data_IF_921849089550
#
_entry.id   IF_921849089550
#
_cell.length_a   1.000
_cell.length_b   1.000
_cell.length_c   1.000
_cell.angle_alpha   90.00
_cell.angle_beta   90.00
_cell.angle_gamma   90.00
#
_symmetry.space_group_name_H-M   'P 1'
#
loop_
_entity.id
_entity.type
_entity.pdbx_description
1 polymer ?
#
# COMPACT_ATOMS: atom_id res chain seq x y z
N UNK A 1 -13.69 -10.79 33.34
CA UNK A 1 -13.54 -9.67 33.77
C UNK A 1 -14.39 -8.28 32.49
N UNK A 2 -15.44 -8.07 32.43
CA UNK A 2 -15.93 -6.73 31.28
C UNK A 2 -14.99 -5.89 31.27
N UNK A 3 -13.88 -5.42 30.42
CA UNK A 3 -12.87 -4.39 30.11
C UNK A 3 -14.02 -3.39 30.03
N UNK A 4 -13.75 -2.51 31.02
CA UNK A 4 -13.93 -0.63 31.00
C UNK A 4 -14.06 -0.06 29.32
N UNK A 5 -15.24 0.45 29.41
CA UNK A 5 -15.68 1.11 28.19
C UNK A 5 -13.75 1.82 28.00
N UNK A 6 -13.21 1.51 27.81
CA UNK A 6 -11.85 2.19 27.00
C UNK A 6 -12.63 2.85 25.67
N UNK A 7 -12.86 4.38 25.29
CA UNK A 7 -12.91 5.17 24.20
C UNK A 7 -12.35 4.48 23.36
N UNK A 8 -12.67 4.01 21.86
CA UNK A 8 -12.05 3.40 20.59
C UNK A 8 -11.09 4.04 20.44
N UNK A 9 -9.88 4.07 19.98
CA UNK A 9 -9.00 5.05 19.51
C UNK A 9 -9.19 5.75 18.21
N UNK A 10 -9.39 6.32 17.58
CA UNK A 10 -9.28 7.19 16.63
C UNK A 10 -8.16 7.55 15.64
N UNK A 11 -7.87 6.83 14.48
CA UNK A 11 -7.18 6.63 13.42
C UNK A 11 -7.32 7.99 12.18
N UNK A 12 -6.91 9.27 12.36
CA UNK A 12 -7.66 10.17 11.48
C UNK A 12 -6.94 10.57 10.24
N UNK A 13 -7.29 11.38 9.37
CA UNK A 13 -6.84 11.83 8.47
C UNK A 13 -6.14 12.78 8.75
N UNK A 14 -4.47 12.80 7.79
CA UNK A 14 -3.51 13.27 8.33
C UNK A 14 -3.55 14.64 7.52
N UNK A 15 -4.94 15.14 6.37
CA UNK A 15 -4.88 16.37 6.00
C UNK A 15 -5.77 17.23 7.63
N UNK A 16 -6.07 16.70 8.51
CA UNK A 16 -7.00 17.17 9.96
C UNK A 16 -5.51 17.45 10.73
N UNK A 17 -4.46 16.46 10.75
CA UNK A 17 -3.70 16.70 11.80
C UNK A 17 -2.72 18.07 11.21
N UNK A 18 -2.49 18.00 9.79
CA UNK A 18 -1.90 19.10 8.92
C UNK A 18 -2.65 20.58 9.26
N UNK A 19 -3.91 20.58 9.25
CA UNK A 19 -4.87 21.51 9.37
C UNK A 19 -4.94 22.56 10.64
N UNK A 20 -4.55 21.28 11.41
CA UNK A 20 -4.41 21.14 13.35
C UNK A 20 -3.38 22.10 13.13
N UNK A 21 -2.09 21.17 13.19
CA UNK A 21 -1.00 22.20 13.02
C UNK A 21 -0.39 23.62 12.63
N UNK A 22 -1.30 23.86 11.22
CA UNK A 22 -1.50 25.41 10.62
C UNK A 22 -1.90 26.06 11.23
N UNK A 23 -3.14 25.95 12.24
CA UNK A 23 -4.08 26.54 13.27
C UNK A 23 -3.42 26.86 14.77
N UNK A 24 -2.27 26.21 15.03
CA UNK A 24 -1.62 26.12 16.20
C UNK A 24 -1.55 25.27 17.17
N UNK A 25 -2.82 24.13 16.74
CA UNK A 25 -2.99 23.06 17.42
C UNK A 25 -1.57 21.73 17.10
N UNK A 26 -0.47 22.27 17.56
CA UNK A 26 0.53 21.10 16.88
C UNK A 26 0.77 19.92 17.24
N UNK A 27 0.12 19.17 18.74
CA UNK A 27 1.12 18.52 19.29
C UNK A 27 0.42 17.06 18.87
N UNK A 28 -1.02 16.63 18.00
CA UNK A 28 -0.87 15.63 17.14
C UNK A 28 0.17 15.77 16.07
N UNK A 29 0.57 16.45 15.41
CA UNK A 29 1.15 16.09 14.16
C UNK A 29 2.51 16.27 14.99
N UNK A 30 3.19 17.03 15.72
CA UNK A 30 4.34 16.82 16.50
C UNK A 30 4.89 15.66 16.87
N UNK A 31 3.61 14.95 17.47
CA UNK A 31 4.21 13.28 17.98
C UNK A 31 4.00 12.50 17.42
N UNK A 32 3.12 12.16 16.03
CA UNK A 32 3.64 11.49 14.87
C UNK A 32 5.19 11.60 14.43
N UNK A 33 5.59 12.77 14.20
CA UNK A 33 6.78 13.44 13.32
C UNK A 33 7.81 12.66 14.48
N UNK A 34 7.74 12.87 15.60
CA UNK A 34 8.69 12.39 16.90
C UNK A 34 9.01 10.51 16.84
N UNK A 35 7.45 9.97 16.80
CA UNK A 35 7.29 8.44 16.71
C UNK A 35 8.37 8.06 15.64
N UNK A 36 7.89 8.86 13.95
CA UNK A 36 8.23 8.34 13.05
C UNK A 36 9.88 8.49 13.08
N UNK A 37 10.36 9.67 13.49
CA UNK A 37 11.87 9.87 14.09
C UNK A 37 12.68 8.98 14.88
N UNK A 38 11.85 8.64 16.34
CA UNK A 38 12.23 7.53 17.06
C UNK A 38 12.38 5.98 16.04
N UNK A 39 11.23 6.02 15.42
CA UNK A 39 11.73 3.97 15.11
C UNK A 39 12.74 4.20 14.03
N UNK A 40 12.63 5.17 13.19
CA UNK A 40 13.75 5.09 12.00
C UNK A 40 15.21 5.17 12.74
N UNK A 41 15.19 5.47 13.90
CA UNK A 41 16.68 5.95 14.43
C UNK A 41 17.09 4.66 15.66
N UNK A 42 16.28 3.74 15.63
CA UNK A 42 16.07 2.10 16.43
C UNK A 42 17.32 1.39 15.67
N UNK A 43 17.83 0.56 16.11
CA UNK A 43 18.82 -0.18 15.88
C UNK A 43 18.15 -1.50 14.35
N UNK A 44 18.92 -1.23 13.40
CA UNK A 44 18.31 -2.33 12.22
C UNK A 44 17.99 -3.76 12.55
N UNK A 45 18.46 -4.11 13.76
CA UNK A 45 17.98 -5.55 14.22
C UNK A 45 16.82 -5.24 15.47
N UNK A 46 16.28 -3.92 16.08
CA UNK A 46 15.27 -3.95 16.32
C UNK A 46 14.29 -4.16 15.65
N UNK A 47 13.22 -5.82 16.10
CA UNK A 47 12.02 -5.68 15.50
C UNK A 47 11.10 -4.57 15.47
N UNK A 48 11.44 -3.60 16.05
CA UNK A 48 10.69 -2.42 16.02
C UNK A 48 10.90 -1.46 15.06
N UNK A 49 12.26 -1.07 14.72
CA UNK A 49 12.91 -0.20 13.73
C UNK A 49 12.27 -0.06 12.64
N UNK A 50 12.08 0.73 11.53
CA UNK A 50 11.22 1.13 10.73
C UNK A 50 12.22 0.24 9.43
N UNK A 51 13.49 -0.24 9.55
CA UNK A 51 14.42 -1.18 8.42
C UNK A 51 13.93 -2.39 8.45
N UNK A 52 13.19 -3.24 9.89
CA UNK A 52 12.62 -3.75 9.87
C UNK A 52 11.28 -4.40 9.37
N UNK A 53 10.48 -3.74 10.02
CA UNK A 53 9.40 -3.04 9.71
C UNK A 53 8.87 -2.96 8.29
N UNK A 54 9.89 -2.29 7.39
CA UNK A 54 9.58 -1.86 6.26
C UNK A 54 9.92 -3.28 5.62
N UNK A 55 11.07 -3.60 5.84
CA UNK A 55 11.12 -4.92 5.11
C UNK A 55 10.90 -6.12 5.34
N UNK A 56 9.53 -6.05 5.92
CA UNK A 56 8.51 -6.98 6.22
C UNK A 56 8.15 -7.51 4.79
N UNK A 57 7.93 -6.18 4.33
CA UNK A 57 6.96 -6.09 2.65
C UNK A 57 7.64 -7.23 1.74
N UNK A 58 8.72 -6.85 1.67
CA UNK A 58 9.65 -6.90 0.38
C UNK A 58 10.89 -7.38 0.98
N UNK A 59 11.72 -6.98 0.63
CA UNK A 59 13.40 -7.21 0.62
C UNK A 59 13.41 -6.55 2.26
N UNK A 60 14.76 -6.89 3.17
CA UNK A 60 15.60 -8.08 2.72
C UNK A 60 14.73 -9.55 2.20
N UNK A 61 15.16 -9.83 1.21
CA UNK A 61 14.31 -11.45 1.40
C UNK A 61 14.70 -12.42 2.06
N UNK A 62 13.74 -13.53 2.39
CA UNK A 62 14.01 -14.44 3.09
C UNK A 62 13.39 -15.78 1.88
N UNK A 63 13.91 -17.41 2.82
CA UNK A 63 13.50 -18.37 2.33
C UNK A 63 13.92 -18.59 1.26
N UNK A 64 12.75 -19.50 0.27
CA UNK A 64 13.24 -20.03 -0.68
C UNK A 64 13.39 -18.33 -2.44
N UNK A 65 12.21 -17.60 -1.51
CA UNK A 65 12.43 -16.01 -2.28
C UNK A 65 13.62 -15.51 -2.49
N UNK A 66 14.30 -15.68 -1.48
CA UNK A 66 15.71 -15.26 -1.69
C UNK A 66 16.63 -15.80 -2.85
N UNK A 67 16.63 -17.19 -3.58
CA UNK A 67 16.70 -17.61 -4.44
C UNK A 67 16.56 -17.76 -5.82
N UNK A 68 14.72 -17.49 -5.71
CA UNK A 68 14.43 -18.12 -6.83
C UNK A 68 12.37 -17.24 -6.82
N UNK A 69 12.67 -16.58 -8.32
CA UNK A 69 11.34 -15.45 -8.61
C UNK A 69 10.07 -16.56 -8.81
N UNK A 70 10.27 -17.45 -8.58
CA UNK A 70 8.76 -18.37 -8.24
C UNK A 70 8.54 -18.48 -6.60
N UNK A 71 9.26 -17.86 -6.02
CA UNK A 71 8.60 -17.31 -4.83
C UNK A 71 8.60 -16.21 -3.89
N UNK A 72 8.09 -15.82 -3.90
CA UNK A 72 7.85 -13.94 -2.90
C UNK A 72 8.68 -14.48 -1.61
N UNK A 73 9.67 -13.90 -1.93
CA UNK A 73 11.00 -13.37 -0.58
C UNK A 73 10.50 -12.75 0.59
N UNK A 74 9.46 -11.47 0.67
CA UNK A 74 8.68 -10.72 1.50
C UNK A 74 7.34 -11.77 2.41
N UNK A 75 6.92 -11.17 3.20
CA UNK A 75 5.88 -11.59 3.65
C UNK A 75 4.75 -10.63 3.05
N UNK A 76 4.31 -9.78 2.69
CA UNK A 76 3.84 -9.14 1.94
C UNK A 76 2.65 -10.33 1.24
N UNK A 77 1.21 -10.10 1.38
CA UNK A 77 0.36 -10.40 0.42
C UNK A 77 -0.48 -9.68 -0.82
N UNK A 78 -0.05 -10.18 -2.00
CA UNK A 78 -0.79 -9.52 -3.01
C UNK A 78 -1.06 -10.67 -4.35
N UNK A 79 -2.29 -10.22 -5.03
CA UNK A 79 -3.00 -10.98 -5.96
C UNK A 79 -3.64 -12.07 -5.20
N UNK A 80 -4.14 -12.50 -4.07
CA UNK A 80 -4.35 -13.43 -3.07
C UNK A 80 -5.63 -12.59 -1.85
N UNK A 81 -6.35 -13.80 -1.15
CA UNK A 81 -7.43 -13.12 0.07
C UNK A 81 -7.01 -13.02 0.77
N UNK A 82 -5.26 -12.78 1.26
CA UNK A 82 -4.86 -12.43 2.25
C UNK A 82 -4.24 -10.91 2.21
N UNK A 83 -4.29 -9.84 1.09
CA UNK A 83 -3.98 -8.34 0.99
C UNK A 83 -4.71 -7.88 1.50
N UNK A 84 -5.65 -7.69 1.95
CA UNK A 84 -6.01 -6.68 2.93
C UNK A 84 -6.26 -7.14 4.52
N UNK A 85 -5.63 -8.29 4.52
CA UNK A 85 -6.18 -8.99 6.34
C UNK A 85 -4.53 -8.84 6.61
N UNK A 86 -3.48 -9.33 5.60
CA UNK A 86 -2.44 -8.71 6.08
C UNK A 86 -1.90 -7.62 6.02
N UNK A 87 -2.19 -6.43 5.21
CA UNK A 87 -2.24 -5.10 5.08
C UNK A 87 -2.58 -4.69 6.44
N UNK A 88 -3.72 -4.74 6.75
CA UNK A 88 -3.91 -4.71 8.32
C UNK A 88 -2.78 -5.04 9.52
N UNK A 89 -2.80 -6.22 9.30
CA UNK A 89 -2.03 -6.46 10.56
C UNK A 89 -0.44 -5.88 10.50
N UNK A 90 0.00 -5.38 9.46
CA UNK A 90 0.89 -4.60 9.20
C UNK A 90 1.04 -3.33 9.88
N UNK A 91 0.21 -2.64 9.77
CA UNK A 91 -0.22 -1.30 9.79
C UNK A 91 -0.25 -1.39 11.53
N UNK A 92 -0.71 -2.24 12.12
CA UNK A 92 -0.66 -2.79 13.75
C UNK A 92 0.60 -2.47 14.29
N UNK A 93 1.02 -3.54 13.43
CA UNK A 93 2.75 -3.92 14.04
C UNK A 93 3.38 -2.38 13.59
N UNK A 94 3.25 -1.95 12.83
CA UNK A 94 4.02 -0.34 12.80
C UNK A 94 3.08 0.81 13.97
N UNK A 95 2.11 0.73 14.44
CA UNK A 95 1.71 1.81 15.24
C UNK A 95 2.12 0.99 16.70
N UNK A 96 2.08 -0.03 16.84
CA UNK A 96 2.78 -1.18 17.54
C UNK A 96 3.77 -0.45 18.51
N UNK A 97 5.10 0.16 16.76
CA UNK A 97 6.11 0.60 17.03
C UNK A 97 5.99 1.99 17.44
N UNK A 98 5.72 2.78 16.63
CA UNK A 98 5.42 4.41 16.65
C UNK A 98 5.03 4.58 18.37
N UNK A 99 4.13 4.11 18.86
CA UNK A 99 3.40 4.10 20.02
C UNK A 99 4.79 3.93 21.41
N UNK A 100 5.47 2.82 20.63
CA UNK A 100 6.82 2.66 21.97
C UNK A 100 7.73 3.55 21.89
N UNK A 101 7.99 4.58 21.16
CA UNK A 101 8.78 5.64 21.28
C UNK A 101 8.21 6.81 22.67
N UNK A 102 9.52 7.02 23.55
CA UNK A 102 8.83 7.67 24.51
C UNK A 102 8.51 8.87 24.08
N UNK A 103 6.61 8.90 25.17
CA UNK A 103 6.13 10.18 25.00
C UNK A 103 4.80 10.07 23.77
N UNK A 104 5.19 9.14 23.01
CA UNK A 104 4.34 8.83 22.01
C UNK A 104 3.11 7.95 21.99
N UNK A 105 3.06 7.19 23.53
CA UNK A 105 2.21 5.95 23.38
C UNK A 105 0.67 6.16 23.22
N UNK A 106 0.12 7.32 22.78
CA UNK A 106 -1.42 7.94 22.38
C UNK A 106 -0.93 8.02 21.01
N UNK A 107 -0.26 7.98 20.07
CA UNK A 107 0.15 8.07 18.67
C UNK A 107 -0.79 6.84 17.84
N UNK A 108 -1.82 7.80 16.93
CA UNK A 108 -2.25 6.91 16.09
C UNK A 108 -1.91 7.08 14.83
N UNK A 109 -1.87 6.37 13.77
CA UNK A 109 -1.09 6.39 12.73
C UNK A 109 -2.09 7.06 11.79
N UNK A 110 -2.17 7.93 11.21
CA UNK A 110 -3.13 8.82 10.23
C UNK A 110 -3.02 8.09 8.80
N UNK A 111 -4.57 8.30 8.09
CA UNK A 111 -4.27 7.89 6.69
C UNK A 111 -4.04 8.80 5.73
N UNK A 112 -3.57 8.79 4.68
CA UNK A 112 -3.89 9.89 3.58
C UNK A 112 -5.20 9.82 2.82
N UNK A 113 -5.78 10.70 3.05
CA UNK A 113 -7.21 10.58 2.25
C UNK A 113 -7.17 10.93 1.01
N UNK A 114 -6.67 10.00 0.25
CA UNK A 114 -6.54 9.90 -1.43
C UNK A 114 -7.43 10.61 -1.80
N UNK A 115 -8.74 10.18 -1.72
CA UNK A 115 -9.82 10.81 -2.35
C UNK A 115 -10.75 12.05 -1.89
N UNK A 116 -10.28 12.54 -1.10
CA UNK A 116 -10.85 13.83 -0.49
C UNK A 116 -10.65 14.84 -1.29
N UNK A 117 -11.30 15.96 -1.10
CA UNK A 117 -11.26 16.84 -2.36
C UNK A 117 -10.07 17.87 -2.71
N UNK A 118 -9.29 17.49 -1.15
CA UNK A 118 -7.21 17.95 -0.77
C UNK A 118 -6.82 17.54 -2.35
N UNK A 119 -6.32 15.97 -1.86
CA UNK A 119 -5.93 15.16 -2.34
C UNK A 119 -6.54 15.39 -4.63
N UNK A 120 -7.51 15.42 -4.43
CA UNK A 120 -8.05 15.64 -5.82
C UNK A 120 -7.65 16.77 -6.29
N UNK A 121 -7.05 18.18 -5.84
CA UNK A 121 -6.96 19.46 -6.23
C UNK A 121 -4.92 19.37 -6.07
N UNK A 122 -4.90 18.91 -4.93
CA UNK A 122 -3.35 19.28 -4.81
C UNK A 122 -2.58 17.44 -4.63
N UNK A 123 -2.92 16.74 -4.43
CA UNK A 123 -1.92 15.62 -4.51
C UNK A 123 -2.00 15.12 -2.90
N UNK A 124 0.00 15.08 -2.38
CA UNK A 124 0.33 14.35 -1.32
C UNK A 124 0.17 15.46 -0.29
N UNK A 125 -0.52 15.35 0.89
CA UNK A 125 -0.46 16.17 2.12
C UNK A 125 0.89 16.78 2.31
N UNK A 126 1.27 18.03 2.53
CA UNK A 126 2.41 18.62 2.66
C UNK A 126 3.56 17.67 3.56
N UNK A 127 2.94 17.35 4.92
CA UNK A 127 3.74 16.45 6.17
C UNK A 127 4.29 15.37 5.77
N UNK A 128 4.30 14.99 3.86
CA UNK A 128 4.49 13.45 3.68
C UNK A 128 5.76 14.22 2.81
N UNK A 129 5.85 15.11 2.02
CA UNK A 129 6.60 15.81 1.30
C UNK A 129 7.32 16.82 1.02
N UNK A 130 7.15 17.74 2.33
CA UNK A 130 8.18 18.85 2.35
C UNK A 130 9.47 17.96 3.19
N UNK A 131 10.20 19.02 2.85
CA UNK A 131 11.85 18.58 3.23
C UNK A 131 11.88 18.77 4.65
N UNK A 132 12.17 19.84 5.29
CA UNK A 132 12.11 19.87 6.97
C UNK A 132 10.30 19.65 7.79
N UNK A 133 10.89 19.77 8.70
CA UNK A 133 9.69 20.08 9.66
C UNK A 133 9.94 20.73 11.07
N UNK A 134 9.16 21.44 11.58
CA UNK A 134 9.66 21.90 12.35
C UNK A 134 8.90 21.26 13.95
N UNK A 135 9.58 20.83 15.03
CA UNK A 135 8.96 19.84 15.94
C UNK A 135 9.61 20.60 17.14
N UNK A 136 9.12 20.53 18.21
CA UNK A 136 9.49 21.61 19.61
C UNK A 136 10.11 22.52 19.45
N UNK A 137 9.85 23.04 18.41
CA UNK A 137 10.47 24.59 17.90
C UNK A 137 12.06 24.49 17.06
N UNK A 138 12.56 23.23 16.77
CA UNK A 138 13.78 22.82 16.09
C UNK A 138 13.55 22.47 14.63
N UNK A 139 14.11 23.01 13.57
CA UNK A 139 13.97 22.33 12.46
C UNK A 139 14.78 21.54 12.13
N UNK A 140 14.08 19.78 11.76
CA UNK A 140 14.34 19.07 11.61
C UNK A 140 14.30 18.39 9.96
N UNK A 141 15.16 17.36 9.47
CA UNK A 141 14.97 16.69 8.25
C UNK A 141 13.25 16.07 8.49
N UNK A 142 12.94 15.61 7.14
CA UNK A 142 10.91 15.63 7.70
C UNK A 142 11.45 13.99 7.53
N UNK A 143 10.90 13.11 8.71
CA UNK A 143 10.96 11.78 9.14
C UNK A 143 10.05 11.27 8.06
N UNK A 144 9.02 11.76 7.52
CA UNK A 144 8.35 11.16 6.53
C UNK A 144 8.14 11.17 5.28
N UNK A 145 9.31 12.11 4.76
CA UNK A 145 9.46 12.61 3.20
C UNK A 145 10.52 11.39 2.18
N UNK A 146 11.23 10.42 3.39
CA UNK A 146 11.99 9.52 2.83
C UNK A 146 12.68 8.45 3.77
N UNK A 147 13.11 7.25 3.13
CA UNK A 147 13.95 6.89 4.77
C UNK A 147 15.77 6.79 4.50
N UNK A 148 16.20 6.77 5.18
CA UNK A 148 17.77 6.68 4.88
C UNK A 148 18.59 5.00 5.38
N UNK A 149 18.67 4.33 4.42
CA UNK A 149 19.06 2.80 5.01
C UNK A 149 19.93 2.97 6.23
N UNK A 150 19.70 2.71 7.17
CA UNK A 150 20.47 1.87 8.47
C UNK A 150 21.62 0.95 8.37
N UNK A 151 21.10 0.19 6.86
CA UNK A 151 22.02 -1.31 6.88
C UNK A 151 21.52 -1.27 5.35
N UNK A 152 22.72 -2.02 4.53
CA UNK A 152 22.71 -2.05 3.00
C UNK A 152 21.77 -3.45 2.93
N UNK A 153 20.87 -3.26 1.86
CA UNK A 153 20.32 -4.71 1.54
C UNK A 153 21.26 -5.28 0.16
N UNK A 154 21.53 -7.30 0.23
CA UNK A 154 21.80 -7.53 -0.80
C UNK A 154 20.94 -8.68 -0.64
N UNK A 155 20.20 -9.06 -1.96
CA UNK A 155 19.72 -10.32 -2.34
C UNK A 155 20.19 -11.32 -3.49
N UNK A 156 20.25 -12.19 -3.62
CA UNK A 156 20.87 -12.93 -4.95
C UNK A 156 19.57 -13.97 -6.06
N UNK A 157 19.19 -13.34 -6.49
CA UNK A 157 18.19 -14.36 -7.51
C UNK A 157 19.01 -14.64 -8.37
N UNK A 158 18.39 -16.27 -8.49
CA UNK A 158 19.04 -16.96 -9.07
C UNK A 158 17.66 -16.98 -10.85
N UNK A 159 17.89 -17.13 -11.73
CA UNK A 159 19.56 -16.79 -12.56
C UNK A 159 19.60 -15.61 -13.14
N UNK A 160 20.75 -15.49 -13.43
CA UNK A 160 21.64 -13.98 -13.76
C UNK A 160 20.97 -13.31 -15.07
N UNK A 161 20.89 -12.37 -15.54
CA UNK A 161 21.20 -10.95 -14.30
C UNK A 161 20.46 -10.96 -13.10
N UNK A 162 21.53 -10.60 -11.89
CA UNK A 162 20.70 -10.21 -10.85
C UNK A 162 19.73 -9.24 -10.54
N UNK A 163 19.03 -9.36 -10.58
CA UNK A 163 18.15 -7.73 -10.93
C UNK A 163 18.45 -7.18 -9.28
N UNK A 164 19.47 -5.78 -9.96
CA UNK A 164 20.28 -5.50 -9.28
C UNK A 164 19.29 -4.68 -8.36
N UNK A 165 18.66 -4.81 -7.06
CA UNK A 165 17.95 -4.15 -6.44
C UNK A 165 18.84 -4.13 -4.82
N UNK A 166 19.91 -4.20 -4.63
CA UNK A 166 20.83 -4.16 -3.46
C UNK A 166 20.87 -2.90 -3.17
N UNK A 167 20.70 -2.33 -2.14
CA UNK A 167 20.57 -1.39 -1.67
C UNK A 167 21.86 -1.10 -0.71
N UNK A 168 22.28 0.33 -1.13
CA UNK A 168 23.44 0.24 -0.06
C UNK A 168 23.09 0.77 1.30
N UNK A 169 24.15 0.76 2.09
CA UNK A 169 23.68 1.37 3.54
C UNK A 169 24.13 3.08 3.14
N UNK A 170 22.67 3.53 3.12
CA UNK A 170 23.45 5.05 3.33
C UNK A 170 22.17 5.75 2.09
N UNK A 171 21.83 4.65 1.63
CA UNK A 171 20.48 4.75 0.18
C UNK A 171 19.09 5.61 0.92
N UNK A 172 18.78 6.81 0.19
CA UNK A 172 17.84 7.20 0.48
C UNK A 172 16.55 7.11 -0.23
N UNK A 173 15.49 6.65 0.32
CA UNK A 173 14.19 6.24 -0.72
C UNK A 173 13.89 7.34 -1.49
N UNK A 174 13.18 7.84 -2.77
CA UNK A 174 12.94 8.76 -3.61
C UNK A 174 11.47 7.62 -4.22
N UNK A 175 11.37 8.83 -4.70
CA UNK A 175 9.81 8.92 -5.14
C UNK A 175 9.76 9.58 -6.88
N UNK A 176 8.98 9.40 -7.51
CA UNK A 176 8.81 9.97 -8.84
C UNK A 176 8.86 11.86 -8.81
N UNK A 177 9.77 12.44 -9.57
CA UNK A 177 10.04 11.86 -10.19
C UNK A 177 11.68 11.18 -10.46
N UNK A 178 12.39 11.20 -9.68
CA UNK A 178 13.54 10.30 -9.24
C UNK A 178 13.38 8.88 -9.49
N UNK A 179 14.75 7.93 -9.94
CA UNK A 179 15.18 6.71 -9.95
C UNK A 179 16.13 6.20 -8.66
N UNK A 180 15.18 5.26 -8.18
CA UNK A 180 15.99 4.49 -6.90
C UNK A 180 16.88 3.45 -7.17
N UNK A 181 16.98 3.14 -8.16
CA UNK A 181 17.61 1.57 -8.93
C UNK A 181 18.68 1.63 -8.70
N UNK A 182 19.46 1.09 -8.18
CA UNK A 182 21.64 1.95 -7.00
C UNK A 182 22.13 0.77 -7.58
N UNK A 183 21.75 -0.53 -7.95
CA UNK A 183 22.66 -1.72 -7.81
C UNK A 183 23.45 -1.60 -8.76
N UNK A 184 24.81 -2.10 -8.91
CA UNK A 184 26.05 -1.74 -9.88
C UNK A 184 25.79 -1.68 -11.43
N UNK A 185 24.81 -2.38 -11.97
CA UNK A 185 24.24 -1.93 -13.69
C UNK A 185 23.53 -1.06 -13.66
N UNK A 186 22.55 -0.78 -12.44
CA UNK A 186 21.47 0.39 -12.85
C UNK A 186 22.01 1.95 -12.63
N UNK A 187 22.79 2.02 -11.80
CA UNK A 187 23.61 3.31 -10.89
C UNK A 187 23.98 4.22 -11.64
N UNK A 188 24.40 3.86 -12.62
CA UNK A 188 25.05 5.10 -13.57
C UNK A 188 23.87 5.44 -14.35
N UNK A 189 23.01 5.09 -14.75
CA UNK A 189 21.51 5.17 -15.42
C UNK A 189 20.63 5.83 -14.63
N UNK A 190 20.72 5.66 -13.39
CA UNK A 190 20.33 6.37 -12.09
C UNK A 190 20.59 7.76 -11.88
N UNK A 191 21.74 7.75 -11.61
CA UNK A 191 22.59 9.08 -11.63
C UNK A 191 22.55 10.01 -12.91
N UNK A 192 22.21 9.32 -14.03
CA UNK A 192 22.04 10.26 -15.24
C UNK A 192 20.72 11.09 -15.14
N UNK A 193 19.74 10.26 -14.70
CA UNK A 193 18.49 10.23 -14.92
C UNK A 193 18.19 11.70 -13.88
N UNK A 194 18.52 11.18 -12.31
CA UNK A 194 18.45 11.87 -11.40
C UNK A 194 19.32 13.33 -11.91
N UNK A 195 20.46 13.31 -12.21
CA UNK A 195 21.04 14.77 -12.80
C UNK A 195 19.57 15.39 -13.54
N UNK A 196 19.52 15.24 -13.73
CA UNK A 196 17.95 15.82 -14.66
C UNK A 196 16.90 16.74 -14.07
N UNK A 197 16.97 16.44 -12.50
CA UNK A 197 16.04 16.95 -11.62
C UNK A 197 16.58 17.29 -10.32
N UNK A 198 17.42 17.97 -10.21
CA UNK A 198 18.01 18.51 -9.18
C UNK A 198 17.15 19.71 -8.15
N UNK A 199 16.27 19.84 -8.65
CA UNK A 199 15.85 20.75 -7.77
C UNK A 199 14.64 20.49 -7.00
N UNK A 200 14.34 20.25 -5.30
CA UNK A 200 13.60 18.94 -4.71
C UNK A 200 12.34 19.54 -4.55
N UNK A 201 11.84 20.93 -4.97
CA UNK A 201 10.52 21.87 -4.61
C UNK A 201 9.87 21.53 -6.07
N UNK A 202 10.73 21.56 -7.14
CA UNK A 202 10.33 21.10 -8.19
C UNK A 202 9.93 19.81 -8.43
N UNK A 203 10.82 18.68 -8.09
CA UNK A 203 10.23 17.13 -8.25
C UNK A 203 9.11 16.90 -7.48
N UNK A 204 8.65 17.68 -6.28
CA UNK A 204 7.64 17.77 -5.53
C UNK A 204 5.77 18.46 -6.14
N UNK A 205 6.54 19.06 -6.74
CA UNK A 205 5.47 19.90 -7.63
C UNK A 205 4.59 18.42 -9.34
N UNK A 206 6.07 18.46 -9.68
CA UNK A 206 5.90 17.21 -10.79
C UNK A 206 5.30 15.90 -9.61
N UNK A 207 5.45 16.06 -8.47
CA UNK A 207 4.97 14.18 -8.05
C UNK A 207 3.19 14.56 -7.74
N UNK A 208 3.05 15.50 -7.43
CA UNK A 208 1.84 15.93 -7.17
C UNK A 208 0.89 16.33 -8.16
N UNK A 209 1.36 16.86 -9.19
CA UNK A 209 0.71 17.35 -10.51
C UNK A 209 0.71 15.32 -10.62
N UNK A 210 1.17 14.34 -10.98
CA UNK A 210 1.15 13.05 -11.34
C UNK A 210 0.69 12.56 -10.47
N UNK A 211 0.57 12.29 -9.26
CA UNK A 211 -1.19 11.94 -8.56
C UNK A 211 -2.12 12.52 -9.00
N UNK A 212 -1.71 13.90 -8.99
CA UNK A 212 -3.38 14.53 -9.27
C UNK A 212 -3.75 13.83 -10.66
N UNK A 213 -2.96 13.99 -11.55
CA UNK A 213 -3.62 13.22 -12.69
C UNK A 213 -4.38 11.88 -12.63
N UNK A 214 -3.27 10.80 -11.96
CA UNK A 214 -3.80 9.86 -11.46
C UNK A 214 -5.72 9.74 -10.93
N UNK A 215 -5.59 10.31 -9.88
CA UNK A 215 -6.90 10.10 -9.14
C UNK A 215 -7.89 11.30 -9.59
N UNK A 216 -7.44 12.08 -11.23
CA UNK A 216 -8.84 12.60 -12.02
C UNK A 216 -9.06 12.15 -13.24
N UNK A 217 -8.01 11.80 -13.64
CA UNK A 217 -8.11 11.29 -15.31
C UNK A 217 -9.60 10.87 -16.11
N UNK A 218 -9.61 10.76 -17.11
CA UNK A 218 -10.92 10.52 -17.66
C UNK A 218 -10.83 10.97 -19.23
N UNK A 219 -11.32 10.18 -19.96
CA UNK A 219 -11.48 10.29 -21.58
C UNK A 219 -12.91 9.88 -22.15
N UNK A 220 -13.20 10.94 -22.85
CA UNK A 220 -14.37 11.51 -24.13
C UNK A 220 -14.64 10.20 -25.27
N UNK A 221 -15.89 9.76 -25.00
CA UNK A 221 -16.23 8.68 -25.84
C UNK A 221 -17.53 9.23 -26.39
N UNK A 222 -17.88 9.24 -27.37
CA UNK A 222 -19.50 9.42 -27.94
C UNK A 222 -19.74 10.76 -27.50
N UNK A 223 -18.61 11.73 -26.95
CA UNK A 223 -19.33 12.99 -25.87
C UNK A 223 -19.72 12.94 -24.68
N UNK A 224 -19.51 11.91 -24.06
CA UNK A 224 -19.88 11.47 -23.00
C UNK A 224 -18.47 11.41 -22.14
N UNK A 225 -18.40 11.87 -20.89
CA UNK A 225 -16.65 11.86 -19.77
C UNK A 225 -17.03 10.25 -19.55
N UNK A 226 -16.10 9.77 -18.95
CA UNK A 226 -15.82 7.97 -18.58
C UNK A 226 -14.84 8.16 -17.80
N UNK A 227 -14.53 8.75 -16.77
CA UNK A 227 -13.71 8.26 -15.56
C UNK A 227 -13.10 7.42 -16.05
N UNK A 228 -11.77 7.20 -15.81
CA UNK A 228 -10.69 6.32 -15.80
C UNK A 228 -9.79 6.62 -14.75
N UNK A 229 -9.69 7.45 -13.39
CA UNK A 229 -9.19 7.53 -13.12
C UNK A 229 -9.01 6.88 -11.48
N UNK A 230 -8.15 6.94 -10.48
CA UNK A 230 -7.87 6.06 -8.98
C UNK A 230 -9.05 6.31 -8.45
N UNK A 231 -9.55 7.41 -8.40
CA UNK A 231 -11.10 7.87 -7.43
C UNK A 231 -11.99 7.31 -7.84
N UNK A 232 -12.64 7.15 -9.18
CA UNK A 232 -13.46 6.37 -9.65
C UNK A 232 -13.24 4.69 -8.92
N UNK A 233 -12.26 4.26 -9.43
CA UNK A 233 -11.88 3.03 -8.73
C UNK A 233 -12.01 3.02 -7.46
N UNK A 234 -11.89 3.59 -6.55
CA UNK A 234 -12.11 3.41 -5.09
C UNK A 234 -13.75 3.85 -4.72
N UNK A 235 -14.72 4.33 -5.76
CA UNK A 235 -16.00 4.15 -5.67
C UNK A 235 -16.40 2.56 -6.22
N UNK A 236 -15.71 2.00 -6.85
CA UNK A 236 -16.08 0.78 -7.76
C UNK A 236 -15.90 -0.45 -7.08
N UNK A 237 -14.78 -0.27 -6.21
CA UNK A 237 -14.22 -1.59 -5.05
C UNK A 237 -15.25 -1.36 -3.79
N UNK A 238 -16.17 -0.71 -3.84
CA UNK A 238 -16.69 -0.41 -2.24
C UNK A 238 -18.60 -1.36 -2.75
N UNK A 239 -18.75 -1.29 -3.74
CA UNK A 239 -19.76 -2.10 -4.71
C UNK A 239 -19.57 -3.75 -4.88
N UNK A 240 -18.00 -3.95 -4.73
CA UNK A 240 -17.78 -5.21 -5.01
C UNK A 240 -18.51 -6.40 -4.28
N UNK A 241 -19.08 -7.29 -4.59
CA UNK A 241 -20.25 -7.95 -4.53
C UNK A 241 -19.96 -9.57 -3.12
N UNK A 242 -19.06 -9.83 -3.47
CA UNK A 242 -18.13 -10.56 -2.16
C UNK A 242 -16.83 -10.35 -1.71
N UNK A 243 -16.26 -10.63 -0.60
CA UNK A 243 -15.02 -10.35 -0.30
C UNK A 243 -13.56 -10.99 -1.15
N UNK A 244 -14.42 -12.02 -1.37
CA UNK A 244 -13.31 -12.81 -2.50
C UNK A 244 -12.71 -11.70 -3.42
N UNK A 245 -13.71 -11.25 -4.15
CA UNK A 245 -12.95 -10.23 -5.41
C UNK A 245 -13.12 -8.93 -5.10
N UNK A 246 -13.49 -9.07 -4.24
CA UNK A 246 -13.15 -7.20 -3.20
C UNK A 246 -11.39 -7.32 -2.91
N UNK A 247 -11.09 -8.39 -2.58
CA UNK A 247 -9.78 -8.62 -1.88
C UNK A 247 -8.79 -8.29 -2.92
N UNK A 248 -8.56 -8.65 -4.10
CA UNK A 248 -7.19 -8.81 -4.58
C UNK A 248 -7.58 -9.21 -6.41
N UNK A 249 -7.24 -8.55 -7.10
CA UNK A 249 -6.70 -8.79 -8.90
C UNK A 249 -6.80 -10.16 -9.13
N UNK A 250 -6.47 -11.12 -8.98
CA UNK A 250 -6.16 -12.49 -9.28
C UNK A 250 -8.08 -12.93 -9.49
N UNK A 251 -8.77 -12.64 -8.50
CA UNK A 251 -10.29 -13.51 -7.88
C UNK A 251 -10.89 -12.09 -8.67
N UNK A 252 -10.82 -11.22 -8.69
CA UNK A 252 -11.52 -10.12 -9.57
C UNK A 252 -11.49 -10.39 -11.04
N UNK A 253 -9.98 -11.04 -11.35
CA UNK A 253 -10.29 -10.89 -13.00
C UNK A 253 -10.76 -11.98 -13.53
N UNK A 254 -10.46 -13.57 -12.50
CA UNK A 254 -11.44 -14.94 -12.67
C UNK A 254 -13.06 -14.14 -12.91
N UNK A 255 -13.76 -13.61 -11.77
CA UNK A 255 -14.81 -13.16 -11.80
C UNK A 255 -15.47 -12.66 -12.90
N UNK A 256 -14.61 -11.48 -13.62
CA UNK A 256 -15.24 -11.04 -14.78
C UNK A 256 -15.13 -12.15 -16.13
N UNK A 257 -14.29 -13.00 -15.85
CA UNK A 257 -14.62 -14.03 -16.73
C UNK A 257 -15.76 -15.08 -17.01
N UNK A 258 -16.11 -15.15 -15.22
CA UNK A 258 -17.03 -16.37 -14.87
C UNK A 258 -18.54 -15.14 -15.13
N UNK A 259 -18.60 -13.78 -14.86
CA UNK A 259 -19.62 -13.66 -14.04
C UNK A 259 -20.08 -12.32 -15.39
N UNK A 260 -21.64 -12.10 -15.59
CA UNK A 260 -21.96 -10.69 -15.89
C UNK A 260 -22.15 -9.51 -15.36
N UNK A 261 -21.24 -9.25 -13.98
CA UNK A 261 -21.16 -8.45 -13.43
C UNK A 261 -19.81 -7.96 -13.08
N UNK A 262 -19.94 -6.73 -13.02
CA UNK A 262 -17.91 -6.38 -13.12
C UNK A 262 -17.66 -6.11 -11.52
N UNK A 263 -16.48 -6.52 -11.21
CA UNK A 263 -15.75 -6.17 -9.50
C UNK A 263 -14.35 -5.32 -9.74
N UNK A 264 -14.95 -4.21 -9.36
CA UNK A 264 -13.55 -3.72 -8.84
C UNK A 264 -12.63 -4.35 -7.54
N UNK A 265 -11.45 -5.16 -7.68
CA UNK A 265 -10.70 -4.89 -6.17
C UNK A 265 -9.83 -4.05 -5.41
N UNK A 266 -9.97 -4.08 -3.92
CA UNK A 266 -9.70 -2.43 -3.40
C UNK A 266 -7.58 -2.67 -3.93
N UNK A 267 -7.14 -3.56 -4.29
CA UNK A 267 -6.32 -3.59 -4.86
C UNK A 267 -6.18 -3.03 -5.91
N UNK A 268 -7.21 -2.78 -6.79
CA UNK A 268 -6.56 -2.20 -8.49
C UNK A 268 -5.97 -0.71 -8.09
N UNK A 269 -7.09 0.20 -7.64
CA UNK A 269 -6.86 1.65 -6.98
C UNK A 269 -5.42 1.33 -6.22
N UNK A 270 -5.37 0.79 -5.35
CA UNK A 270 -3.75 0.85 -4.65
C UNK A 270 -2.77 0.76 -5.48
N UNK A 271 -2.82 -0.64 -6.13
CA UNK A 271 -1.86 -0.52 -7.35
C UNK A 271 -1.50 0.79 -8.29
N UNK A 272 -2.66 1.86 -8.57
CA UNK A 272 -2.57 2.47 -9.26
C UNK A 272 -1.64 3.60 -9.03
N UNK A 273 -2.14 4.16 -7.16
CA UNK A 273 -1.01 4.53 -5.93
C UNK A 273 0.27 4.71 -5.76
N UNK A 274 0.57 3.10 -5.98
CA UNK A 274 1.84 2.93 -6.15
C UNK A 274 2.57 3.22 -7.03
N UNK A 275 2.03 3.17 -8.55
CA UNK A 275 3.03 3.56 -9.68
C UNK A 275 2.80 4.71 -9.65
N UNK A 276 1.57 5.81 -8.87
CA UNK A 276 1.61 6.98 -9.30
C UNK A 276 2.53 8.00 -8.45
N UNK A 277 3.08 7.82 -6.78
CA UNK A 277 4.01 7.84 -6.19
C UNK A 277 5.26 7.47 -7.08
N UNK A 278 5.40 6.26 -7.46
CA UNK A 278 6.34 5.78 -7.12
C UNK A 278 7.15 6.58 -8.45
N UNK A 279 6.33 6.17 -9.93
CA UNK A 279 6.97 5.89 -11.31
C UNK A 279 7.48 4.79 -11.09
N UNK A 280 7.49 4.24 -12.69
CA UNK A 280 7.65 2.81 -12.61
C UNK A 280 8.08 2.69 -14.50
N UNK A 281 9.17 2.12 -14.64
CA UNK A 281 10.01 2.30 -16.21
C UNK A 281 10.70 1.28 -16.04
N UNK A 282 10.87 -0.13 -16.58
CA UNK A 282 11.86 -0.95 -16.62
C UNK A 282 12.15 -0.84 -18.18
N UNK A 283 13.52 -0.77 -18.26
CA UNK A 283 14.42 -1.11 -19.73
C UNK A 283 13.90 -2.05 -20.33
N UNK A 284 13.88 -1.85 -21.83
CA UNK A 284 13.18 -2.92 -22.82
C UNK A 284 12.06 -3.98 -22.00
N UNK A 285 11.67 -3.63 -21.36
CA UNK A 285 10.06 -4.54 -20.98
C UNK A 285 8.85 -3.71 -20.50
N UNK A 286 8.64 -2.15 -20.11
CA UNK A 286 7.48 -1.65 -20.14
C UNK A 286 8.00 -0.07 -19.05
N UNK A 287 7.74 0.81 -20.15
CA UNK A 287 7.08 2.35 -19.61
C UNK A 287 5.99 2.35 -19.10
N UNK A 288 5.25 2.61 -18.24
CA UNK A 288 4.16 3.54 -17.49
C UNK A 288 4.41 5.12 -16.79
N UNK A 289 5.60 5.72 -16.55
CA UNK A 289 5.77 6.67 -15.94
C UNK A 289 5.52 7.66 -17.02
N UNK A 290 5.36 8.79 -16.74
CA UNK A 290 4.71 10.06 -17.60
C UNK A 290 6.52 10.39 -18.18
N UNK A 291 7.43 10.38 -17.17
CA UNK A 291 8.89 10.55 -17.26
C UNK A 291 9.43 8.85 -17.35
N UNK A 292 10.06 8.50 -18.37
CA UNK A 292 10.94 7.37 -18.51
C UNK A 292 12.18 7.40 -17.66
N UNK A 293 12.57 6.52 -16.93
CA UNK A 293 13.50 6.25 -15.78
C UNK A 293 13.42 6.59 -14.31
N UNK A 294 12.07 7.27 -14.49
CA UNK A 294 11.37 7.29 -12.57
C UNK A 294 11.51 5.85 -12.03
N UNK A 295 11.82 5.52 -11.60
CA UNK A 295 11.76 4.30 -10.91
C UNK A 295 11.84 4.35 -9.26
N UNK A 296 11.16 4.99 -8.32
CA UNK A 296 11.11 5.67 -7.14
C UNK A 296 10.49 3.95 -6.79
N UNK A 297 10.93 4.11 -5.03
CA UNK A 297 10.66 2.59 -4.31
C UNK A 297 9.30 2.36 -4.31
N UNK A 298 8.02 3.28 -4.23
CA UNK A 298 6.69 2.92 -3.83
C UNK A 298 6.40 2.12 -5.61
N UNK A 299 6.85 2.25 -6.70
CA UNK A 299 6.84 1.94 -7.95
C UNK A 299 6.90 0.09 -8.17
N UNK A 300 7.28 -0.71 -6.73
CA UNK A 300 7.67 -2.04 -6.76
C UNK A 300 7.26 -2.24 -5.27
N UNK A 301 7.18 -3.65 -5.52
CA UNK A 301 6.79 -4.23 -3.95
C UNK A 301 7.90 -4.45 -3.50
N UNK A 302 9.06 -4.79 -3.88
CA UNK A 302 10.66 -4.78 -3.13
C UNK A 302 11.01 -4.15 -1.98
N UNK A 303 10.86 -2.73 -2.48
CA UNK A 303 11.36 -1.78 -1.54
C UNK A 303 10.60 -0.51 -1.32
N UNK A 304 8.57 -1.01 -1.71
CA UNK A 304 7.90 0.19 -1.08
C UNK A 304 7.55 0.47 0.40
N UNK A 305 8.02 -0.82 0.94
CA UNK A 305 7.80 -0.72 2.29
C UNK A 305 8.49 -0.08 3.26
N UNK A 306 9.81 0.29 2.76
CA UNK A 306 11.11 1.20 3.24
C UNK A 306 10.31 2.62 3.20
N UNK A 307 9.29 3.27 2.05
CA UNK A 307 9.38 4.40 2.06
C UNK A 307 8.16 4.74 2.76
N UNK A 308 8.54 5.83 4.15
CA UNK A 308 7.13 5.99 4.85
C UNK A 308 6.05 6.04 4.46
N UNK A 309 5.56 6.99 2.92
CA UNK A 309 4.43 7.46 2.39
C UNK A 309 3.12 5.90 2.14
N UNK A 310 4.19 4.66 2.10
CA UNK A 310 3.71 3.26 1.88
C UNK A 310 2.62 3.36 3.45
N UNK A 311 2.54 3.23 4.35
CA UNK A 311 1.65 3.16 5.90
C UNK A 311 0.80 4.03 5.57
N UNK A 312 0.74 5.38 5.06
CA UNK A 312 -0.13 6.29 4.82
C UNK A 312 -1.36 5.95 3.69
N UNK A 313 -0.56 5.87 2.56
CA UNK A 313 -1.62 5.04 2.01
C UNK A 313 -2.16 3.49 2.15
N UNK A 314 -1.57 2.39 2.75
CA UNK A 314 -2.13 1.44 3.46
C UNK A 314 -2.83 2.04 4.28
N UNK A 315 -3.08 2.46 5.28
CA UNK A 315 -4.31 2.83 6.29
C UNK A 315 -5.81 3.75 5.55
N UNK A 316 -5.27 3.98 4.37
CA UNK A 316 -6.34 4.88 3.53
C UNK A 316 -7.00 3.69 2.88
N UNK A 317 -6.24 2.76 2.45
CA UNK A 317 -6.84 0.96 2.06
C UNK A 317 -7.32 0.62 3.12
N UNK A 318 -6.86 0.42 4.61
CA UNK A 318 -7.64 -0.19 5.46
C UNK A 318 -8.90 0.54 5.75
N UNK A 319 -8.57 1.81 5.78
CA UNK A 319 -10.18 2.48 5.63
C UNK A 319 -10.83 2.07 4.60
N UNK A 320 -10.90 1.96 3.27
CA UNK A 320 -11.42 2.05 2.24
C UNK A 320 -12.09 0.43 2.71
N UNK A 321 -10.78 -0.41 2.89
CA UNK A 321 -11.59 -1.91 3.72
C UNK A 321 -12.60 -2.13 4.35
N UNK A 322 -11.98 -1.14 5.58
CA UNK A 322 -13.33 -1.08 6.65
C UNK A 322 -14.90 -0.53 5.79
N UNK A 323 -14.51 0.15 5.51
CA UNK A 323 -15.71 0.99 4.81
C UNK A 323 -16.79 -0.05 4.12
N UNK A 324 -16.36 -0.62 3.35
CA UNK A 324 -16.39 -1.93 2.44
C UNK A 324 -17.21 -2.57 3.72
N UNK A 325 -16.33 -3.35 4.71
CA UNK A 325 -16.99 -4.24 5.29
C UNK A 325 -18.38 -3.21 6.24
N UNK A 326 -18.53 -2.31 6.50
CA UNK A 326 -19.74 -1.56 7.42
C UNK A 326 -20.66 -1.74 6.17
N UNK A 327 -20.54 -1.70 4.62
CA UNK A 327 -21.65 -0.90 3.56
C UNK A 327 -22.14 -2.82 3.77
N UNK A 328 -21.66 -3.77 3.59
CA UNK A 328 -21.74 -5.05 2.97
C UNK A 328 -22.12 -5.88 4.22
N UNK A 329 -21.59 -5.36 5.28
CA UNK A 329 -22.98 -6.23 6.73
C UNK A 329 -21.56 -7.03 7.07
N UNK A 330 -20.15 -7.01 7.04
CA UNK A 330 -19.14 -8.22 7.10
C UNK A 330 -18.18 -7.46 7.96
N UNK A 331 -19.03 -6.44 9.19
CA UNK A 331 -17.60 -6.08 10.26
C UNK A 331 -17.36 -7.61 11.31
N UNK A 332 -18.07 -8.25 11.35
CA UNK A 332 -17.82 -9.37 12.00
C UNK A 332 -17.48 -10.70 11.69
N UNK A 333 -17.77 -10.84 10.56
CA UNK A 333 -17.00 -12.19 9.42
C UNK A 333 -16.98 -11.72 8.24
N UNK A 334 -16.17 -12.67 7.63
CA UNK A 334 -15.83 -12.90 6.10
C UNK A 334 -16.10 -13.71 5.35
N UNK A 335 -16.49 -13.97 4.12
CA UNK A 335 -16.66 -15.26 4.05
C UNK A 335 -16.16 -15.33 2.45
N UNK A 336 -14.98 -16.44 2.37
CA UNK A 336 -14.63 -16.38 0.59
C UNK A 336 -14.71 -17.65 0.14
N UNK A 337 -15.10 -17.16 -0.91
CA UNK A 337 -15.22 -18.32 -2.03
C UNK A 337 -13.94 -19.58 -1.56
N UNK A 338 -14.27 -20.92 -1.81
CA UNK A 338 -13.08 -22.08 -1.56
C UNK A 338 -12.46 -22.33 -2.54
N UNK A 339 -11.11 -22.13 -2.90
CA UNK A 339 -10.35 -22.97 -3.89
C UNK A 339 -10.59 -22.23 -5.24
N UNK A 340 -11.58 -20.85 -5.45
CA UNK A 340 -11.77 -19.73 -6.02
C UNK A 340 -9.90 -19.23 -6.47
N UNK A 341 -9.64 -18.50 -7.89
CA UNK A 341 -8.56 -18.22 -8.15
C UNK A 341 -7.71 -17.01 -6.92
N UNK A 342 -7.00 -16.74 -6.85
CA UNK A 342 -6.40 -15.91 -5.88
C UNK A 342 -6.76 -16.59 -4.55
N UNK A 343 -6.84 -17.69 -3.96
CA UNK A 343 -7.22 -18.60 -2.53
C UNK A 343 -6.00 -19.92 -2.87
N UNK A 344 -4.95 -19.66 -3.77
CA UNK A 344 -3.75 -20.30 -3.68
C UNK A 344 -2.43 -20.02 -3.41
N UNK A 345 -1.69 -20.45 -2.99
CA UNK A 345 -0.27 -19.73 -2.82
C UNK A 345 0.44 -19.47 -3.95
N UNK A 346 0.55 -20.02 -4.55
CA UNK A 346 1.08 -20.43 -6.60
C UNK A 346 0.28 -19.36 -7.00
N UNK A 347 -0.98 -18.36 -6.82
CA UNK A 347 -1.34 -17.86 -7.33
C UNK A 347 -0.21 -16.00 -7.46
N UNK A 348 -0.23 -15.43 -8.62
CA UNK A 348 0.24 -14.12 -8.54
C UNK A 348 1.86 -13.92 -8.40
N UNK A 349 2.07 -13.53 -7.01
CA UNK A 349 3.08 -13.12 -6.45
C UNK A 349 4.10 -14.96 -6.33
N UNK A 350 3.20 -15.75 -6.07
CA UNK A 350 3.78 -16.59 -5.40
C UNK A 350 3.62 -16.93 -3.96
N UNK A 351 4.31 -18.36 -3.66
CA UNK A 351 4.40 -18.36 -2.22
C UNK A 351 4.90 -17.37 -1.20
N UNK A 352 4.46 -17.01 -0.38
CA UNK A 352 5.38 -16.39 0.93
C UNK A 352 6.06 -17.46 1.58
N UNK A 353 7.39 -16.38 2.78
CA UNK A 353 8.37 -17.19 3.50
C UNK A 353 7.37 -18.07 4.26
N UNK A 354 7.60 -19.61 5.00
CA UNK A 354 6.95 -19.96 5.56
C UNK A 354 5.38 -20.57 4.63
N UNK A 355 5.05 -20.74 3.75
CA UNK A 355 3.99 -20.72 2.60
C UNK A 355 4.67 -22.34 1.74
N UNK A 356 3.29 -23.09 2.08
CA UNK A 356 4.09 -24.33 1.48
C UNK A 356 3.61 -23.90 -0.18
N UNK A 357 4.13 -24.37 -0.93
CA UNK A 357 3.60 -24.14 -2.48
C UNK A 357 1.86 -25.06 -2.36
N UNK A 358 1.16 -24.64 -3.70
CA UNK A 358 -0.24 -25.10 -3.72
C UNK A 358 -0.67 -25.02 -2.66
N UNK A 359 -0.77 -24.38 -1.53
CA UNK A 359 -1.66 -24.74 -0.55
C UNK A 359 -2.85 -23.49 -0.90
N UNK A 360 -3.98 -24.05 -0.33
CA UNK A 360 -5.34 -23.45 0.02
C UNK A 360 -4.92 -22.36 1.41
N UNK A 361 -5.09 -21.09 0.83
CA UNK A 361 -5.22 -19.97 1.60
C UNK A 361 -6.78 -19.85 2.30
N UNK A 362 -6.81 -19.76 3.26
CA UNK A 362 -7.86 -19.45 3.99
C UNK A 362 -7.57 -18.10 4.73
N UNK A 363 -8.70 -18.02 5.62
CA UNK A 363 -8.78 -16.96 6.60
C UNK A 363 -8.12 -17.44 8.31
N UNK A 364 -7.99 -18.71 8.12
CA UNK A 364 -7.05 -19.09 9.30
C UNK A 364 -5.40 -19.73 8.68
N UNK A 365 -5.33 -18.63 7.48
CA UNK A 365 -4.09 -18.89 7.06
C UNK A 365 -3.09 -17.62 8.40
N UNK A 366 -1.61 -18.17 8.51
CA UNK A 366 -0.68 -17.09 8.93
C UNK A 366 -0.65 -16.03 7.96
N UNK A 367 -0.60 -14.65 8.83
CA UNK A 367 -0.05 -13.53 8.53
C UNK A 367 1.32 -13.29 8.89
N UNK A 368 2.31 -14.09 8.95
CA UNK A 368 3.25 -13.77 8.62
C UNK A 368 4.07 -12.71 8.78
N UNK A 369 4.87 -12.41 9.09
CA UNK A 369 5.73 -12.46 10.50
C UNK A 369 5.00 -12.65 11.84
N UNK A 370 3.57 -11.67 11.49
CA UNK A 370 2.61 -11.35 13.22
C UNK A 370 2.15 -12.07 13.60
N UNK A 371 2.76 -12.05 15.29
CA UNK A 371 2.54 -12.47 15.99
C UNK A 371 1.40 -12.10 16.97
N UNK A 372 0.67 -12.86 18.07
CA UNK A 372 -0.44 -12.85 19.08
C UNK A 372 0.14 -13.24 20.29
N UNK A 373 -0.14 -12.53 21.33
CA UNK A 373 -0.26 -13.48 22.45
C UNK A 373 -2.01 -14.26 22.72
N UNK A 374 -2.13 -15.65 22.92
CA UNK A 374 -2.88 -15.84 23.17
C UNK A 374 -3.25 -17.38 24.54
N UNK A 375 -3.56 -16.89 25.14
CA UNK A 375 -2.95 -17.70 26.43
C UNK A 375 -2.08 -18.16 27.41
N UNK A 376 -1.38 -17.17 27.20
CA UNK A 376 0.40 -16.78 27.24
C UNK A 376 1.16 -17.85 26.90
N UNK A 377 0.59 -18.29 25.17
CA UNK A 377 1.72 -18.20 24.13
C UNK A 377 1.29 -17.91 23.22
N UNK A 378 2.38 -17.81 22.32
CA UNK A 378 2.74 -16.64 20.86
C UNK A 378 2.21 -18.16 20.37
N UNK A 379 1.49 -17.13 19.09
CA UNK A 379 0.73 -18.28 17.62
C UNK A 379 0.76 -16.62 16.27
N UNK A 380 1.00 -17.18 15.47
CA UNK A 380 0.63 -16.38 14.14
C UNK A 380 -0.92 -15.66 14.51
N UNK A 381 -0.78 -14.13 14.03
CA UNK A 381 -2.31 -13.62 13.75
C UNK A 381 -3.00 -14.36 12.47
N UNK A 382 -4.22 -14.44 12.54
CA UNK A 382 -4.86 -14.72 11.05
C UNK A 382 -5.86 -13.77 10.11
N UNK A 383 -6.23 -13.84 9.85
CA UNK A 383 -7.43 -12.99 9.10
C UNK A 383 -8.47 -12.66 9.80
N UNK A 384 -8.96 -13.71 10.30
CA UNK A 384 -9.87 -14.24 12.00
C UNK A 384 -9.70 -13.47 13.01
N UNK A 385 -8.37 -12.82 13.44
CA UNK A 385 -8.09 -11.90 14.11
C UNK A 385 -8.24 -10.42 14.40
N UNK A 386 -8.38 -10.13 13.10
CA UNK A 386 -8.52 -8.50 12.23
C UNK A 386 -9.39 -8.43 11.69
N UNK A 387 -10.80 -8.98 11.74
CA UNK A 387 -12.13 -9.19 10.69
C UNK A 387 -12.57 -7.40 11.34
N UNK A 388 -12.79 -7.55 12.86
CA UNK A 388 -13.08 -5.92 13.48
C UNK A 388 -12.65 -5.58 13.76
N UNK A 389 -11.83 -4.02 13.68
CA UNK A 389 -10.93 -3.19 14.19
C UNK A 389 -11.02 -2.55 14.96
N UNK A 390 -12.23 -2.14 15.57
CA UNK A 390 -13.12 -2.08 16.72
C UNK A 390 -12.53 -2.82 17.80
N UNK A 391 -13.78 -4.05 17.63
CA UNK A 391 -14.11 -5.16 19.11
C UNK A 391 -12.53 -5.97 19.29
N UNK A 392 -12.08 -6.14 17.82
CA UNK A 392 -10.20 -7.22 17.97
C UNK A 392 -9.15 -6.24 18.04
N UNK A 393 -9.45 -5.31 17.71
CA UNK A 393 -7.92 -4.54 17.63
C UNK A 393 -7.88 -3.09 18.32
N UNK A 394 -9.06 -2.72 18.80
CA UNK A 394 -9.26 -1.71 19.50
C UNK A 394 -8.79 -0.30 18.90
N UNK A 395 -9.34 -0.10 17.47
CA UNK A 395 -9.12 1.43 16.69
C UNK A 395 -10.46 1.31 16.26
N UNK A 396 -11.00 2.88 15.19
CA UNK A 396 -11.95 2.63 14.38
C UNK A 396 -11.42 3.90 13.50
N UNK A 397 -11.94 4.15 12.52
CA UNK A 397 -11.21 5.52 11.29
C UNK A 397 -12.45 6.82 11.92
N UNK A 398 -11.75 7.56 11.94
CA UNK A 398 -12.09 8.92 11.95
C UNK A 398 -12.97 9.26 10.73
N UNK A 399 -13.71 10.49 10.12
CA UNK A 399 -14.74 10.98 9.02
C UNK A 399 -13.61 11.31 8.19
N UNK A 400 -13.63 11.07 6.82
CA UNK A 400 -12.94 11.55 5.62
C UNK A 400 -13.59 10.73 4.06
N UNK A 401 -12.96 10.83 3.33
CA UNK A 401 -14.29 10.58 1.63
C UNK A 401 -14.79 9.22 1.68
N UNK A 402 -15.27 9.01 0.55
CA UNK A 402 -16.06 7.66 0.58
C UNK A 402 -17.23 7.42 1.48
N UNK A 403 -17.20 8.02 2.79
CA UNK A 403 -18.77 7.81 3.55
C UNK A 403 -19.47 8.01 2.85
N UNK A 404 -20.89 7.52 3.39
CA UNK A 404 -22.54 7.50 3.52
C UNK A 404 -22.75 7.30 1.64
N UNK A 405 -21.86 6.75 0.80
CA UNK A 405 -21.95 5.78 -0.47
C UNK A 405 -22.54 4.93 0.12
N UNK A 406 -23.81 4.78 0.07
CA UNK A 406 -24.91 4.08 0.35
C UNK A 406 -25.28 3.16 -1.43
N UNK A 407 -24.73 1.38 -0.52
CA UNK A 407 -25.52 0.35 -1.34
C UNK A 407 -26.70 0.85 -1.98
N UNK A 408 -27.36 1.61 -2.32
CA UNK A 408 -28.26 2.43 -3.33
C UNK A 408 -28.35 2.04 -4.71
N UNK A 409 -27.45 1.54 -5.10
CA UNK A 409 -27.46 1.01 -6.72
C UNK A 409 -27.38 -0.78 -6.95
N UNK A 410 -27.36 -1.31 -5.50
CA UNK A 410 -27.65 -2.86 -5.43
C UNK A 410 -28.85 -3.26 -5.58
N UNK A 411 -29.72 -2.94 -4.93
CA UNK A 411 -31.16 -3.04 -4.60
C UNK A 411 -32.01 -2.75 -5.71
N UNK A 412 -31.67 -1.69 -6.53
CA UNK A 412 -32.89 -1.03 -7.50
C UNK A 412 -31.94 -0.40 -8.73
N UNK A 413 -30.73 -1.01 -9.01
CA UNK A 413 -30.45 -0.67 -10.29
C UNK A 413 -30.42 -2.53 -10.84
N UNK A 414 -31.59 -2.65 -11.77
CA UNK A 414 -31.53 -3.26 -12.87
C UNK A 414 -29.74 -3.42 -13.44
N UNK A 415 -29.03 -4.55 -13.45
CA UNK A 415 -27.63 -4.22 -13.69
C UNK A 415 -27.48 -3.64 -15.47
N UNK A 416 -26.80 -2.77 -14.93
CA UNK A 416 -26.51 -2.26 -16.18
C UNK A 416 -26.64 -3.19 -17.03
N UNK A 417 -26.84 -3.44 -18.60
CA UNK A 417 -26.65 -4.00 -19.73
C UNK A 417 -24.74 -4.41 -19.89
N UNK A 418 -24.60 -5.43 -19.75
CA UNK A 418 -22.80 -5.10 -19.99
C UNK A 418 -22.37 -4.51 -21.29
N UNK A 419 -21.81 -3.39 -21.42
CA UNK A 419 -21.42 -2.90 -22.79
C UNK A 419 -20.13 -3.87 -22.81
N UNK A 420 -20.09 -3.28 -24.51
CA UNK A 420 -19.23 -4.13 -25.16
C UNK A 420 -17.53 -3.86 -24.15
N UNK A 421 -16.96 -5.23 -23.99
CA UNK A 421 -16.06 -5.53 -23.29
C UNK A 421 -15.02 -6.06 -24.27
N UNK A 422 -13.67 -5.42 -24.12
CA UNK A 422 -12.60 -5.89 -24.82
C UNK A 422 -11.48 -6.43 -23.75
N UNK A 423 -11.51 -8.05 -24.18
CA UNK A 423 -10.47 -8.83 -23.47
C UNK A 423 -9.27 -8.90 -23.87
N UNK A 424 -8.22 -8.36 -22.97
CA UNK A 424 -7.03 -8.59 -23.83
C UNK A 424 -6.32 -9.74 -22.99
N UNK A 425 -5.61 -10.87 -23.56
CA UNK A 425 -5.51 -11.98 -22.98
C UNK A 425 -3.83 -12.54 -23.78
N UNK A 426 -3.41 -13.22 -23.18
CA UNK A 426 -2.30 -13.87 -23.88
C UNK A 426 -0.46 -13.27 -22.59
N UNK A 427 -1.34 -12.46 -21.55
CA UNK A 427 0.10 -11.95 -20.69
C UNK A 427 0.93 -12.76 -19.94
N UNK A 428 1.67 -12.84 -19.94
CA UNK A 428 3.03 -13.88 -18.97
C UNK A 428 3.22 -12.77 -17.82
N UNK A 429 2.89 -12.80 -16.57
CA UNK A 429 3.56 -11.95 -15.86
C UNK A 429 4.67 -12.58 -15.61
N UNK A 430 5.27 -13.90 -15.51
CA UNK A 430 5.88 -14.08 -15.21
C UNK A 430 7.36 -14.02 -16.10
N UNK A 431 7.02 -13.61 -17.41
CA UNK A 431 8.21 -13.45 -18.14
C UNK A 431 8.77 -11.31 -18.05
N UNK A 432 7.79 -10.62 -17.45
CA UNK A 432 7.88 -9.39 -17.02
C UNK A 432 8.16 -9.06 -15.76
N UNK A 433 9.42 -8.27 -15.65
CA UNK A 433 9.57 -7.73 -14.28
C UNK A 433 9.20 -6.26 -13.96
N UNK A 434 9.41 -6.73 -12.78
CA UNK A 434 8.61 -5.61 -11.85
C UNK A 434 6.90 -5.19 -12.29
N UNK A 435 6.37 -4.01 -12.19
CA UNK A 435 4.98 -3.66 -12.28
C UNK A 435 4.57 -3.11 -13.55
N UNK A 436 3.44 -3.56 -13.68
CA UNK A 436 2.87 -2.88 -15.09
C UNK A 436 1.44 -2.68 -15.63
N UNK A 437 1.67 -1.54 -16.68
CA UNK A 437 0.14 -1.04 -16.85
C UNK A 437 -0.33 -1.92 -18.04
N UNK A 438 -1.76 -1.90 -18.44
CA UNK A 438 -2.50 -2.78 -19.70
C UNK A 438 -3.57 -0.94 -19.95
N UNK A 439 -3.11 -0.50 -21.11
CA UNK A 439 -4.31 0.63 -21.41
C UNK A 439 -4.89 0.18 -22.88
N UNK A 440 -6.23 0.07 -22.77
CA UNK A 440 -7.06 0.27 -23.95
C UNK A 440 -7.19 1.21 -24.53
N UNK A 441 -7.06 1.46 -26.55
CA UNK A 441 -7.61 3.02 -26.87
C UNK A 441 -8.35 2.82 -28.01
#
# INVERSE_FOLDING_TARGET
MPKKDSLLRVRRSLQDLQDEYLKGQKKPLEDLMRAWKGIKQLPPTDPKSFFVLGGYHGEPFRGAGWGSSSFWGGYCNHGNILFPTWHRAYLLKLEEALQSIPGCGDVMLPYWDETSEDSLKNGIPWALTQKNFELDGQTIPNPLRSFVFTKGIVDHLSPFPDADYSKPKGYETVRYPLSGLVGPNDKAATDAHNAKFPDYEANVKLLNANVVNWLTSSIVVGGQTIPTNVHKKYQDCLEAPNYTVFSNTTSASAWQDDSDTLAVPLESPHNSIHLAVGGFDLPNVFDASPIEGANGDMGENDTAGLDPIFFFHHCFVDRVFWLWQKAHGCTEHLEIIPKYPGTNSVDNQGPTPGTVPNAWLTLESPLDPFKKEDGGKQRPYTSLDCINIESQLGYTYGPGSLEGQTLVAAVAATPAPRGQMIRVSGINRNRIRGSFMISAF
#
